data_IF_552784007692
#
_entry.id   IF_552784007692
#
_cell.length_a   1.000
_cell.length_b   1.000
_cell.length_c   1.000
_cell.angle_alpha   90.00
_cell.angle_beta   90.00
_cell.angle_gamma   90.00
#
_symmetry.space_group_name_H-M   'P 1'
#
loop_
_entity.id
_entity.type
_entity.pdbx_description
1 polymer ?
#
# COMPACT_ATOMS: atom_id res chain seq x y z
N UNK A 1 41.53 6.34 20.44
CA UNK A 1 42.33 5.94 19.73
C UNK A 1 41.78 5.24 18.45
N UNK A 2 41.67 5.18 17.22
CA UNK A 2 41.25 3.88 16.30
C UNK A 2 42.23 2.90 16.41
N UNK A 3 41.84 1.99 16.71
CA UNK A 3 42.64 0.56 16.70
C UNK A 3 43.29 0.67 15.25
N UNK A 4 42.42 0.98 13.83
CA UNK A 4 42.95 0.13 12.49
C UNK A 4 43.50 1.63 12.24
N UNK A 5 44.04 2.09 11.03
CA UNK A 5 44.52 2.89 10.19
C UNK A 5 43.73 2.98 9.34
N UNK A 6 43.68 4.98 8.84
CA UNK A 6 42.61 5.06 8.63
C UNK A 6 43.34 5.57 6.57
N UNK A 7 44.49 4.95 6.41
CA UNK A 7 45.06 4.78 5.17
C UNK A 7 45.03 3.27 4.83
N UNK A 8 44.21 2.34 5.39
CA UNK A 8 44.37 1.02 4.98
C UNK A 8 43.39 0.71 3.53
N UNK A 9 43.97 -0.05 2.75
CA UNK A 9 43.18 -0.10 1.46
C UNK A 9 42.35 -1.08 1.20
N UNK A 10 43.16 -2.41 2.10
CA UNK A 10 42.62 -3.77 2.08
C UNK A 10 42.62 -3.83 3.35
N UNK A 11 41.10 -4.66 3.53
CA UNK A 11 40.83 -4.87 5.07
C UNK A 11 40.21 -6.40 5.12
N UNK A 12 40.86 -7.42 6.16
CA UNK A 12 40.27 -8.16 5.95
C UNK A 12 39.93 -9.22 7.38
N UNK A 13 38.69 -9.26 7.48
CA UNK A 13 38.31 -9.84 8.92
C UNK A 13 37.24 -11.11 8.37
N UNK A 14 37.90 -11.83 7.92
CA UNK A 14 37.18 -13.45 7.94
C UNK A 14 37.20 -13.91 8.89
N UNK A 15 36.34 -15.29 9.05
CA UNK A 15 36.44 -16.01 10.09
C UNK A 15 36.10 -16.09 11.55
N UNK A 16 35.60 -14.63 12.17
CA UNK A 16 35.89 -13.72 13.26
C UNK A 16 34.54 -13.59 14.27
N UNK A 17 33.68 -14.01 13.68
CA UNK A 17 32.33 -14.33 14.13
C UNK A 17 31.59 -12.79 14.44
N UNK A 18 31.77 -11.66 13.83
CA UNK A 18 31.24 -10.40 13.21
C UNK A 18 29.72 -10.34 12.86
N UNK A 19 28.94 -9.61 13.33
CA UNK A 19 27.59 -9.59 12.91
C UNK A 19 27.37 -8.28 12.54
N UNK A 20 28.43 -6.88 13.02
CA UNK A 20 28.11 -5.89 12.49
C UNK A 20 29.55 -5.11 12.25
N UNK A 21 29.64 -4.27 11.58
CA UNK A 21 30.87 -3.31 11.43
C UNK A 21 30.49 -2.11 10.81
N UNK A 22 31.10 -0.75 12.37
CA UNK A 22 30.61 -0.01 12.42
C UNK A 22 31.58 1.36 11.88
N UNK A 23 32.96 0.99 11.69
CA UNK A 23 34.17 1.64 11.51
C UNK A 23 34.15 2.18 9.69
N UNK A 24 34.66 3.58 9.97
CA UNK A 24 34.46 4.33 8.86
C UNK A 24 36.23 4.24 7.73
N UNK A 25 36.54 3.95 6.92
CA UNK A 25 37.77 3.61 6.50
C UNK A 25 37.63 4.30 5.05
N UNK A 26 37.86 5.57 4.87
CA UNK A 26 37.92 6.26 3.51
C UNK A 26 38.62 5.81 2.65
N UNK A 27 39.44 5.26 2.78
CA UNK A 27 40.63 4.85 2.01
C UNK A 27 40.95 3.10 1.33
N UNK A 28 39.88 2.36 2.09
CA UNK A 28 39.23 1.27 1.29
C UNK A 28 38.64 1.07 0.25
N UNK A 29 39.90 -0.17 -0.13
CA UNK A 29 39.12 -0.16 -1.69
C UNK A 29 38.61 -1.60 -2.01
N UNK A 30 39.60 -2.97 -0.69
CA UNK A 30 38.93 -4.49 -0.95
C UNK A 30 38.49 -4.72 0.71
N UNK A 31 37.54 -5.00 0.99
CA UNK A 31 36.75 -5.53 1.97
C UNK A 31 36.57 -6.97 2.23
N UNK A 32 36.85 -7.88 3.05
CA UNK A 32 36.74 -9.26 3.22
C UNK A 32 35.56 -9.40 4.65
N UNK A 33 34.92 -10.04 4.16
CA UNK A 33 33.88 -10.20 5.56
C UNK A 33 33.58 -11.89 5.48
N UNK A 34 34.16 -12.70 5.01
CA UNK A 34 34.14 -13.67 4.33
C UNK A 34 33.68 -15.11 6.01
N UNK A 35 32.95 -15.38 6.01
CA UNK A 35 33.06 -16.57 7.06
C UNK A 35 32.70 -16.30 8.17
N UNK A 36 31.45 -14.98 8.58
CA UNK A 36 30.73 -13.98 9.81
C UNK A 36 29.54 -14.47 9.96
N UNK A 37 28.48 -13.63 10.48
CA UNK A 37 27.44 -13.61 10.84
C UNK A 37 26.70 -12.50 10.42
N UNK A 38 27.09 -11.80 9.70
CA UNK A 38 25.62 -10.68 8.73
C UNK A 38 24.76 -11.32 8.46
N UNK A 39 23.62 -10.35 8.38
CA UNK A 39 22.22 -10.42 7.88
C UNK A 39 22.38 -9.61 7.09
N UNK A 40 22.81 -8.26 6.77
CA UNK A 40 22.80 -7.54 5.96
C UNK A 40 24.42 -7.41 5.58
N UNK A 41 24.07 -6.46 4.20
CA UNK A 41 25.25 -5.32 3.78
C UNK A 41 26.05 -4.72 4.77
N UNK A 42 27.11 -4.18 5.02
CA UNK A 42 27.25 -2.89 5.87
C UNK A 42 26.63 -1.80 4.91
N UNK A 43 26.97 -1.20 6.05
CA UNK A 43 26.65 0.53 5.56
C UNK A 43 27.94 0.68 4.89
N UNK A 44 27.51 0.98 3.27
CA UNK A 44 28.41 1.53 2.10
C UNK A 44 28.83 2.74 2.13
N UNK A 45 28.36 3.76 3.20
CA UNK A 45 28.98 5.30 3.38
C UNK A 45 29.75 5.34 4.21
N UNK A 46 29.85 4.30 5.01
CA UNK A 46 31.42 4.37 5.64
C UNK A 46 33.18 3.52 4.81
N UNK A 47 32.56 3.22 3.71
CA UNK A 47 33.30 2.98 2.53
C UNK A 47 33.25 3.63 1.18
N UNK A 48 33.69 5.19 0.95
CA UNK A 48 33.45 5.60 -0.07
C UNK A 48 34.01 5.34 -1.15
N UNK A 49 35.39 4.47 -0.89
CA UNK A 49 36.55 4.20 -2.07
C UNK A 49 36.23 2.35 -2.61
N UNK A 50 35.40 2.10 -1.77
CA UNK A 50 35.62 0.51 -2.30
C UNK A 50 35.31 0.05 -3.23
N UNK A 51 35.97 -1.36 -3.78
CA UNK A 51 35.75 -1.63 -5.03
C UNK A 51 35.15 -2.83 -5.09
N UNK A 52 35.68 -3.58 -4.21
CA UNK A 52 35.76 -5.18 -3.99
C UNK A 52 35.30 -5.36 -2.47
N UNK A 53 33.84 -5.90 -2.55
CA UNK A 53 33.57 -6.78 -1.48
C UNK A 53 33.61 -8.12 -1.01
N UNK A 54 34.13 -8.74 -0.48
CA UNK A 54 33.20 -10.27 0.12
C UNK A 54 33.19 -10.59 0.88
N UNK A 55 31.72 -10.95 0.97
CA UNK A 55 31.01 -11.31 2.54
C UNK A 55 30.26 -13.16 2.20
N UNK A 56 31.11 -13.82 1.40
CA UNK A 56 30.18 -14.95 1.10
C UNK A 56 30.28 -15.56 2.65
N UNK A 57 29.94 -17.02 2.53
CA UNK A 57 29.77 -17.97 3.93
C UNK A 57 29.18 -16.71 5.48
N UNK A 58 27.97 -16.45 4.97
CA UNK A 58 27.45 -15.75 6.18
C UNK A 58 25.87 -15.78 6.18
N UNK A 59 25.11 -14.64 6.93
CA UNK A 59 23.57 -15.18 7.05
C UNK A 59 22.98 -14.25 6.21
N UNK A 60 23.43 -13.46 5.00
CA UNK A 60 22.80 -12.84 4.68
C UNK A 60 21.42 -13.25 3.98
N UNK A 61 20.14 -12.55 4.16
CA UNK A 61 19.12 -13.22 3.79
C UNK A 61 18.29 -12.27 2.48
N UNK A 62 19.15 -10.81 1.79
CA UNK A 62 18.58 -10.65 0.82
C UNK A 62 19.38 -9.03 1.19
N UNK A 63 19.43 -8.42 -0.12
CA UNK A 63 19.98 -7.16 -0.76
C UNK A 63 19.39 -6.50 -1.59
N UNK A 64 19.08 -5.83 -2.12
CA UNK A 64 18.40 -5.15 -3.33
C UNK A 64 19.02 -3.82 -3.78
N UNK A 65 18.79 -3.12 -4.58
CA UNK A 65 19.52 -1.66 -5.20
C UNK A 65 19.58 -0.41 -4.63
N UNK A 66 18.58 -0.62 -3.58
CA UNK A 66 18.85 1.02 -2.55
C UNK A 66 20.55 0.22 -1.43
N UNK A 67 19.96 -1.22 -1.10
CA UNK A 67 21.89 -1.40 -0.40
C UNK A 67 22.55 -0.93 -1.28
N UNK A 68 23.07 -1.49 -2.44
CA UNK A 68 23.92 -1.39 -3.72
C UNK A 68 24.17 -0.09 -3.65
N UNK A 69 23.25 0.73 -3.82
CA UNK A 69 23.81 2.51 -3.85
C UNK A 69 24.10 2.71 -2.83
N UNK A 70 24.34 2.35 -1.67
CA UNK A 70 25.23 3.20 -0.59
C UNK A 70 26.41 3.21 -0.97
N UNK A 71 27.11 2.07 -1.52
CA UNK A 71 28.17 1.89 -2.37
C UNK A 71 28.71 2.53 -3.86
N UNK A 72 28.92 4.10 -3.21
CA UNK A 72 29.38 4.69 -4.76
C UNK A 72 30.24 4.22 -5.46
N UNK A 73 31.09 3.67 -4.99
CA UNK A 73 32.30 2.84 -5.80
C UNK A 73 32.48 1.31 -6.07
N UNK A 74 31.38 0.60 -5.39
CA UNK A 74 31.71 -0.90 -6.05
C UNK A 74 31.50 -1.41 -6.86
N UNK A 75 32.17 -1.94 -7.49
CA UNK A 75 32.26 -2.82 -8.32
C UNK A 75 32.37 -4.14 -8.55
N UNK A 76 33.26 -4.72 -7.70
CA UNK A 76 32.53 -6.35 -7.35
C UNK A 76 31.70 -6.73 -6.13
N UNK A 77 30.99 -7.57 -6.08
CA UNK A 77 30.56 -8.09 -4.96
C UNK A 77 30.61 -9.99 -5.28
N UNK A 78 30.98 -10.45 -3.81
CA UNK A 78 31.10 -12.01 -3.98
C UNK A 78 30.23 -12.00 -2.30
N UNK A 79 29.09 -12.78 -2.67
CA UNK A 79 27.97 -13.39 -1.21
C UNK A 79 27.36 -14.46 -1.77
N UNK A 80 28.06 -15.56 -2.39
CA UNK A 80 27.67 -17.07 -2.31
C UNK A 80 27.31 -17.50 -0.75
N UNK A 81 27.06 -18.89 -0.85
CA UNK A 81 26.91 -19.78 0.04
C UNK A 81 25.88 -18.89 1.77
N UNK A 82 24.92 -17.93 1.49
CA UNK A 82 24.25 -17.21 2.29
C UNK A 82 22.84 -17.25 2.80
N UNK A 83 22.28 -17.13 3.41
CA UNK A 83 21.22 -17.75 4.00
C UNK A 83 19.75 -16.88 3.01
N UNK A 84 19.92 -16.76 2.09
CA UNK A 84 19.49 -16.04 0.90
C UNK A 84 17.19 -16.36 1.74
N UNK A 85 16.48 -15.36 1.31
CA UNK A 85 15.16 -15.23 1.86
C UNK A 85 14.94 -14.68 -0.07
N UNK A 86 14.09 -15.81 -0.50
CA UNK A 86 13.80 -16.06 -2.09
C UNK A 86 12.54 -15.61 -1.79
N UNK A 87 11.91 -14.25 -1.59
CA UNK A 87 11.20 -13.49 -1.60
C UNK A 87 11.20 -13.23 -2.77
N UNK A 88 9.70 -12.73 -3.68
CA UNK A 88 9.16 -12.41 -4.77
C UNK A 88 10.06 -10.58 -5.50
N UNK A 89 10.21 -10.24 -4.26
CA UNK A 89 11.34 -8.98 -4.82
C UNK A 89 12.76 -9.14 -5.09
N UNK A 90 13.08 -10.15 -3.67
CA UNK A 90 14.49 -10.64 -4.38
C UNK A 90 14.70 -11.23 -5.41
N UNK A 91 14.17 -11.93 -5.61
CA UNK A 91 14.20 -13.06 -6.73
C UNK A 91 14.36 -12.53 -8.32
N UNK A 92 13.25 -11.40 -8.40
CA UNK A 92 12.76 -10.64 -8.97
C UNK A 92 14.45 -9.87 -9.26
N UNK A 93 14.75 -9.11 -8.26
CA UNK A 93 15.79 -8.15 -8.15
C UNK A 93 17.16 -8.94 -8.78
N UNK A 94 17.21 -9.52 -8.59
CA UNK A 94 18.48 -10.98 -8.05
C UNK A 94 18.60 -11.33 -9.87
N UNK A 95 17.48 -11.89 -10.49
CA UNK A 95 17.39 -12.61 -12.17
C UNK A 95 17.62 -10.91 -13.34
N UNK A 96 16.71 -10.16 -12.38
CA UNK A 96 17.26 -8.72 -13.81
C UNK A 96 17.32 -7.82 -13.54
N UNK A 97 17.95 -7.25 -12.51
CA UNK A 97 18.11 -5.62 -12.04
C UNK A 97 19.76 -6.01 -11.57
N UNK A 98 20.07 -6.76 -10.79
CA UNK A 98 21.51 -7.09 -9.92
C UNK A 98 22.47 -6.14 -11.10
N UNK A 99 22.63 -6.88 -12.17
CA UNK A 99 23.88 -6.49 -13.26
C UNK A 99 23.87 -4.83 -13.62
N UNK A 100 22.87 -4.44 -13.04
CA UNK A 100 22.83 -2.95 -13.33
C UNK A 100 23.16 -2.03 -12.09
N UNK A 101 23.45 -3.07 -11.04
CA UNK A 101 24.19 -2.06 -10.01
C UNK A 101 25.58 -2.94 -9.52
N UNK A 102 25.88 -4.38 -10.08
CA UNK A 102 26.98 -4.84 -9.29
C UNK A 102 27.12 -5.84 -10.22
N UNK A 103 28.35 -6.10 -10.37
CA UNK A 103 29.52 -7.06 -11.14
C UNK A 103 29.30 -8.13 -10.27
N UNK A 104 28.73 -9.36 -10.43
CA UNK A 104 28.51 -10.27 -8.86
C UNK A 104 30.00 -11.52 -9.56
N UNK A 105 30.83 -11.61 -8.95
CA UNK A 105 32.22 -12.17 -9.30
C UNK A 105 32.29 -13.66 -8.85
N UNK A 106 31.47 -14.04 -8.02
CA UNK A 106 31.33 -15.54 -7.60
C UNK A 106 30.33 -15.97 -8.50
N UNK A 107 30.24 -17.43 -8.41
CA UNK A 107 29.58 -18.43 -9.28
C UNK A 107 28.30 -17.98 -8.82
N UNK A 108 26.90 -17.66 -9.42
CA UNK A 108 25.68 -17.17 -9.30
C UNK A 108 25.19 -18.38 -8.64
N UNK A 109 25.45 -19.54 -9.08
CA UNK A 109 24.78 -21.22 -8.67
C UNK A 109 24.60 -21.10 -7.06
N UNK A 110 25.52 -20.45 -6.44
CA UNK A 110 26.22 -20.82 -4.97
C UNK A 110 25.42 -19.91 -4.75
N UNK A 111 24.49 -18.84 -5.45
CA UNK A 111 23.24 -18.25 -4.62
C UNK A 111 21.88 -18.61 -4.48
N UNK A 112 21.78 -19.51 -3.35
CA UNK A 112 20.92 -20.66 -2.91
C UNK A 112 19.65 -20.16 -2.09
N UNK A 113 18.63 -20.69 -2.07
CA UNK A 113 17.48 -20.08 -1.31
C UNK A 113 17.57 -20.98 0.07
N UNK A 114 17.63 -20.34 1.39
CA UNK A 114 17.43 -20.95 2.71
C UNK A 114 16.01 -20.95 2.84
N UNK A 115 14.77 -19.85 2.98
CA UNK A 115 13.70 -19.87 2.59
C UNK A 115 13.11 -19.26 1.72
N UNK A 116 12.16 -19.33 1.59
CA UNK A 116 10.96 -20.07 2.22
C UNK A 116 11.53 -21.86 2.25
N UNK A 117 10.63 -22.75 3.09
CA UNK A 117 11.20 -24.27 2.97
C UNK A 117 10.91 -24.71 1.57
N UNK A 118 9.72 -24.57 0.87
CA UNK A 118 9.43 -24.83 -0.63
C UNK A 118 10.68 -24.52 -1.51
N UNK A 119 11.40 -23.77 -1.62
CA UNK A 119 12.26 -22.97 -2.39
C UNK A 119 13.39 -23.75 -2.06
N UNK A 120 13.94 -24.10 -0.68
CA UNK A 120 15.05 -24.40 -0.20
C UNK A 120 15.64 -25.17 -0.87
N UNK A 121 17.14 -24.95 -1.20
CA UNK A 121 18.41 -25.58 -1.75
C UNK A 121 18.51 -25.09 -3.46
N UNK A 122 17.55 -24.60 -3.97
CA UNK A 122 17.19 -23.98 -5.45
C UNK A 122 18.15 -22.88 -5.57
N UNK A 123 19.14 -22.58 -6.71
CA UNK A 123 19.55 -21.20 -7.23
C UNK A 123 18.29 -20.38 -7.34
N UNK A 124 18.69 -18.75 -6.80
CA UNK A 124 17.64 -17.77 -6.80
C UNK A 124 17.51 -17.68 -8.12
N UNK A 125 18.78 -18.23 -9.51
CA UNK A 125 18.26 -17.76 -10.98
C UNK A 125 17.59 -18.92 -11.67
N UNK A 126 17.41 -20.15 -10.74
CA UNK A 126 16.54 -21.27 -11.32
C UNK A 126 15.02 -20.86 -10.46
N UNK A 127 14.88 -20.17 -9.89
CA UNK A 127 13.53 -19.90 -9.23
C UNK A 127 12.48 -19.70 -9.69
N UNK A 128 11.51 -20.09 -10.27
CA UNK A 128 9.93 -19.43 -11.03
C UNK A 128 9.14 -19.44 -9.85
N UNK A 129 8.81 -17.99 -9.47
CA UNK A 129 7.84 -17.56 -8.99
C UNK A 129 6.53 -17.20 -10.22
N UNK A 130 5.59 -17.71 -9.75
CA UNK A 130 4.32 -16.73 -10.67
C UNK A 130 3.85 -15.72 -10.22
N UNK A 131 3.58 -15.16 -11.34
CA UNK A 131 2.66 -13.51 -10.70
C UNK A 131 1.78 -13.85 -9.91
N UNK A 132 1.14 -14.75 -9.96
CA UNK A 132 0.21 -15.02 -9.08
C UNK A 132 0.60 -15.34 -7.63
N UNK A 133 1.94 -16.25 -7.42
CA UNK A 133 1.93 -15.86 -6.22
C UNK A 133 2.84 -15.06 -5.90
N UNK A 134 3.02 -14.11 -6.31
CA UNK A 134 3.69 -12.70 -5.66
C UNK A 134 2.32 -11.68 -5.80
N UNK A 135 1.91 -11.48 -6.59
CA UNK A 135 0.51 -10.73 -6.51
C UNK A 135 -1.01 -11.11 -6.43
N UNK A 136 -0.99 -11.86 -5.96
CA UNK A 136 -2.47 -12.70 -6.10
C UNK A 136 -3.43 -12.14 -4.81
N UNK A 137 -2.46 -11.99 -3.15
CA UNK A 137 -3.10 -11.53 -2.44
C UNK A 137 -3.50 -9.97 -2.12
N UNK A 138 -2.36 -9.20 -2.42
CA UNK A 138 -2.50 -7.72 -3.03
C UNK A 138 -3.90 -7.57 -4.04
N UNK A 139 -3.76 -8.01 -5.20
CA UNK A 139 -4.60 -8.04 -6.16
C UNK A 139 -6.41 -8.17 -6.07
N UNK A 140 -6.34 -9.41 -5.06
CA UNK A 140 -7.76 -9.82 -4.45
C UNK A 140 -7.78 -8.91 -3.28
N UNK A 141 -7.40 -8.10 -2.88
CA UNK A 141 -7.74 -7.09 -1.27
C UNK A 141 -8.32 -6.25 -2.23
N UNK A 142 -7.19 -5.54 -3.43
CA UNK A 142 -8.06 -4.09 -4.41
C UNK A 142 -9.13 -4.84 -5.01
N UNK A 143 -9.26 -5.57 -5.21
CA UNK A 143 -10.68 -5.76 -5.79
C UNK A 143 -11.44 -6.39 -5.22
N UNK A 144 -11.76 -6.78 -3.73
CA UNK A 144 -12.37 -7.18 -3.27
C UNK A 144 -12.96 -4.99 -2.93
N UNK A 145 -11.88 -4.24 -2.26
CA UNK A 145 -12.25 -2.47 -2.03
C UNK A 145 -12.69 -1.88 -2.90
N UNK A 146 -12.68 -1.93 -4.05
CA UNK A 146 -13.13 -1.58 -5.09
C UNK A 146 -14.58 -1.82 -5.15
N UNK A 147 -15.09 -3.28 -4.76
CA UNK A 147 -16.36 -4.19 -4.73
C UNK A 147 -17.37 -3.30 -4.01
N UNK A 148 -16.57 -2.76 -2.78
CA UNK A 148 -17.45 -2.67 -1.83
C UNK A 148 -17.85 -0.89 -1.91
N UNK A 149 -16.67 -0.26 -2.17
CA UNK A 149 -16.83 0.99 -2.78
C UNK A 149 -18.01 1.42 -3.98
N UNK A 150 -17.62 0.49 -4.42
CA UNK A 150 -19.09 0.41 -5.59
C UNK A 150 -20.25 0.24 -4.86
N UNK A 151 -20.35 -0.82 -4.09
CA UNK A 151 -21.62 -1.01 -3.53
C UNK A 151 -22.48 0.01 -2.78
N UNK A 152 -21.32 0.64 -2.20
CA UNK A 152 -21.25 1.79 -0.85
C UNK A 152 -21.58 3.36 -1.92
N UNK A 153 -21.62 3.54 -3.01
CA UNK A 153 -21.85 4.52 -4.18
C UNK A 153 -22.70 3.88 -4.63
N UNK A 154 -23.50 2.46 -4.94
CA UNK A 154 -25.02 2.32 -5.36
C UNK A 154 -25.54 2.90 -4.02
N UNK A 155 -25.56 2.26 -2.65
CA UNK A 155 -26.61 2.36 -1.15
C UNK A 155 -26.70 4.05 -1.22
N UNK A 156 -25.41 4.86 -1.29
CA UNK A 156 -25.75 6.06 -1.13
C UNK A 156 -26.64 6.64 -2.22
N UNK A 157 -26.40 6.49 -3.32
CA UNK A 157 -27.10 6.96 -4.53
C UNK A 157 -28.60 6.96 -4.47
N UNK A 158 -29.02 5.08 -4.27
CA UNK A 158 -29.94 4.77 -3.97
C UNK A 158 -30.96 5.30 -2.90
N UNK A 159 -30.40 5.70 -2.09
CA UNK A 159 -30.70 6.34 -0.67
C UNK A 159 -31.31 7.84 -0.78
N UNK A 160 -30.71 8.32 -1.35
CA UNK A 160 -30.49 10.13 -2.00
C UNK A 160 -31.86 10.02 -2.27
N UNK A 161 -31.90 9.51 -3.51
CA UNK A 161 -32.99 8.94 -4.92
C UNK A 161 -34.12 9.18 -3.87
N UNK A 162 -34.52 7.63 -2.91
CA UNK A 162 -35.39 7.21 -2.62
C UNK A 162 -35.74 8.93 -1.51
N UNK A 163 -35.34 8.95 -0.70
CA UNK A 163 -35.76 10.10 0.11
C UNK A 163 -36.30 11.59 -1.06
N UNK A 164 -35.62 11.90 -1.51
CA UNK A 164 -36.12 12.97 -2.69
C UNK A 164 -37.30 12.56 -3.09
N UNK A 165 -37.84 11.17 -3.61
CA UNK A 165 -38.32 10.51 -4.18
C UNK A 165 -39.93 10.69 -3.39
N UNK A 166 -39.33 10.30 -1.37
CA UNK A 166 -40.26 10.38 -0.48
C UNK A 166 -41.01 11.98 -0.30
N UNK A 167 -39.90 12.56 -0.15
CA UNK A 167 -40.40 14.01 -0.09
C UNK A 167 -41.35 14.79 -1.27
N UNK A 168 -41.17 14.19 -2.50
CA UNK A 168 -41.77 14.65 -4.15
C UNK A 168 -43.21 13.84 -3.40
N UNK A 169 -43.38 12.63 -3.28
CA UNK A 169 -44.84 11.90 -2.97
C UNK A 169 -45.05 11.91 -1.85
N UNK A 170 -44.63 12.41 -0.14
CA UNK A 170 -45.60 13.14 0.53
C UNK A 170 -46.31 14.62 0.03
N UNK A 171 -45.56 15.15 -0.76
CA UNK A 171 -45.92 16.92 -1.05
C UNK A 171 -46.94 16.58 -2.11
N UNK A 172 -47.16 15.70 -2.92
CA UNK A 172 -48.34 15.10 -3.70
C UNK A 172 -49.37 14.86 -3.07
N UNK A 173 -49.17 14.00 -1.74
CA UNK A 173 -50.42 13.15 -0.98
C UNK A 173 -51.11 14.44 -0.08
N UNK A 174 -50.19 15.22 0.55
CA UNK A 174 -50.33 16.73 0.47
C UNK A 174 -51.25 17.29 0.13
N UNK A 175 -51.11 17.87 -1.21
CA UNK A 175 -51.52 18.52 -1.93
C UNK A 175 -53.19 17.65 -2.42
N UNK A 176 -53.13 16.50 -2.39
CA UNK A 176 -54.22 15.65 -2.32
C UNK A 176 -55.53 15.90 -1.68
N UNK A 177 -54.88 15.63 -0.18
CA UNK A 177 -55.36 15.23 0.97
C UNK A 177 -55.82 16.78 0.93
N UNK A 178 -55.13 17.86 0.70
CA UNK A 178 -55.59 19.35 0.93
C UNK A 178 -56.70 19.97 -0.61
N UNK A 179 -56.92 18.85 -1.34
CA UNK A 179 -58.13 19.15 -2.10
C UNK A 179 -59.37 17.52 -1.90
N UNK A 180 -60.05 17.63 -1.01
CA UNK A 180 -61.71 18.52 -1.40
C UNK A 180 -62.25 18.82 -0.07
N UNK A 181 -62.21 20.38 0.19
CA UNK A 181 -63.32 20.74 1.00
C UNK A 181 -63.72 22.39 0.86
N UNK A 182 -62.19 22.68 0.59
CA UNK A 182 -62.49 24.24 0.74
C UNK A 182 -62.78 24.86 -0.89
N UNK A 183 -62.36 23.48 -2.16
CA UNK A 183 -62.75 24.41 -3.28
C UNK A 183 -64.06 24.28 -3.74
N UNK A 184 -64.84 22.67 -3.35
CA UNK A 184 -65.93 22.51 -3.83
C UNK A 184 -66.93 23.18 -2.68
N UNK A 185 -66.71 23.21 -1.67
CA UNK A 185 -67.50 24.59 -0.50
C UNK A 185 -67.77 25.73 -1.17
N UNK A 186 -66.84 26.50 -1.71
CA UNK A 186 -66.06 27.59 -2.01
C UNK A 186 -67.56 27.63 -3.52
N UNK A 187 -67.69 27.02 -4.40
CA UNK A 187 -68.80 27.21 -5.62
C UNK A 187 -70.01 26.34 -5.39
N UNK A 188 -70.44 25.76 -3.93
CA UNK A 188 -71.53 25.90 -3.61
C UNK A 188 -72.21 26.63 -2.41
N UNK A 189 -71.55 27.20 -2.02
CA UNK A 189 -71.96 28.62 -1.22
C UNK A 189 -72.13 29.26 -1.89
N UNK A 190 -73.57 29.83 -2.14
CA UNK A 190 -73.84 30.99 -2.85
C UNK A 190 -74.58 32.32 -1.87
N UNK A 191 -73.98 31.82 -0.60
CA UNK A 191 -74.02 33.27 0.25
C UNK A 191 -73.01 32.99 1.23
N UNK A 192 -72.16 34.05 1.62
CA UNK A 192 -70.77 34.45 2.49
C UNK A 192 -71.66 33.62 4.34
N UNK A 193 -73.18 34.40 4.23
CA UNK A 193 -73.79 34.04 6.07
C UNK A 193 -75.22 34.10 5.12
N UNK A 194 -75.79 33.20 6.01
CA UNK A 194 -77.38 33.05 6.54
C UNK A 194 -77.43 33.92 7.95
N UNK A 195 -78.23 34.85 7.59
CA UNK A 195 -78.93 35.88 8.56
C UNK A 195 -80.09 34.85 9.28
N UNK A 196 -80.62 34.55 10.33
CA UNK A 196 -81.66 33.68 10.80
C UNK A 196 -82.13 34.64 11.52
N UNK A 197 -83.18 35.22 11.84
CA UNK A 197 -84.12 36.75 12.82
C UNK A 197 -85.57 36.20 12.81
N UNK A 198 -86.05 36.27 13.82
CA UNK A 198 -87.19 36.29 14.39
C UNK A 198 -88.64 37.30 13.50
N UNK A 199 -89.61 36.67 13.11
CA UNK A 199 -90.35 37.40 12.44
C UNK A 199 -90.84 39.05 13.02
N UNK A 200 -91.15 39.01 14.21
CA UNK A 200 -90.70 40.56 15.24
C UNK A 200 -90.11 41.44 15.24
N UNK A 201 -88.49 41.01 14.61
CA UNK A 201 -87.85 41.45 14.37
C UNK A 201 -87.33 41.80 13.05
N UNK A 202 -88.06 41.65 11.72
CA UNK A 202 -87.71 41.77 10.23
C UNK A 202 -87.78 42.79 10.16
N UNK A 203 -87.89 44.22 10.68
CA UNK A 203 -88.42 45.24 10.07
C UNK A 203 -86.72 45.86 10.24
N UNK A 204 -86.36 45.53 11.53
CA UNK A 204 -84.40 45.72 11.99
C UNK A 204 -83.70 45.58 11.06
N UNK A 205 -83.81 44.17 10.65
CA UNK A 205 -82.80 43.54 9.58
C UNK A 205 -82.97 43.46 8.15
N UNK A 206 -83.82 44.64 7.70
CA UNK A 206 -83.96 45.11 6.39
C UNK A 206 -83.67 46.93 6.19
N UNK A 207 -83.38 47.38 7.39
CA UNK A 207 -83.41 48.58 7.35
C UNK A 207 -81.33 48.80 7.55
N UNK A 208 -80.93 48.06 7.24
CA UNK A 208 -78.70 48.14 7.32
C UNK A 208 -78.33 47.54 5.78
#
# INVERSE_FOLDING_TARGET
TPCLPSSLRVLDLSEIDLMVFNQRFPQLTTLILTGNRFMKLPQGELFPRLQTLLIQRNALRMFNGNDLRRFKTLQYLEASNNNFVCSCEFVSFFKHDVDHFITIRDNRRYYVCDTPFTLRGDAVDSVRLSVFECYMIPAVLVLCSVIIIVLGLIVVTCYKFHIIWYLHMTKAWIQAKRKPAVSRLAEELRYDAFVSYSQHDAEWSEEI
#
